data_IF_455051474599
#
_entry.id   IF_455051474599
#
_cell.length_a   1.000
_cell.length_b   1.000
_cell.length_c   1.000
_cell.angle_alpha   90.00
_cell.angle_beta   90.00
_cell.angle_gamma   90.00
#
_symmetry.space_group_name_H-M   'P 1'
#
loop_
_entity.id
_entity.type
_entity.pdbx_description
1 polymer ?
#
# COMPACT_ATOMS: atom_id res chain seq x y z
N UNK A 1 6.74 34.33 0.32
CA UNK A 1 6.50 33.42 1.28
C UNK A 1 6.19 32.21 0.85
N UNK A 2 7.01 31.77 0.24
CA UNK A 2 6.85 30.15 -0.51
C UNK A 2 6.58 28.82 0.74
N UNK A 3 5.10 29.20 0.81
CA UNK A 3 5.23 27.90 2.16
C UNK A 3 5.91 26.56 1.36
N UNK A 4 6.35 26.23 2.71
CA UNK A 4 7.14 24.28 2.21
C UNK A 4 6.10 23.74 2.57
N UNK A 5 5.05 23.18 1.11
CA UNK A 5 4.17 22.44 1.69
C UNK A 5 4.99 20.97 2.02
N UNK A 6 4.27 20.62 3.21
CA UNK A 6 4.48 19.70 3.87
C UNK A 6 4.06 18.10 2.62
N UNK A 7 4.39 17.16 2.51
CA UNK A 7 4.22 16.26 1.76
C UNK A 7 2.88 15.81 2.47
N UNK A 8 2.10 16.23 3.34
CA UNK A 8 0.93 16.11 3.79
C UNK A 8 -0.20 16.69 4.30
N UNK A 9 -1.25 16.83 3.32
CA UNK A 9 -2.31 18.05 3.25
C UNK A 9 -3.58 17.55 3.99
N UNK A 10 -3.72 17.91 4.88
CA UNK A 10 -4.93 17.13 5.19
C UNK A 10 -6.57 17.19 4.57
N UNK A 11 -7.02 16.65 3.98
CA UNK A 11 -8.49 16.40 3.51
C UNK A 11 -9.77 16.99 4.12
N UNK A 12 -10.11 18.13 3.70
CA UNK A 12 -11.38 18.71 4.06
C UNK A 12 -12.38 17.17 4.90
N UNK A 13 -13.42 17.73 6.53
CA UNK A 13 -14.20 16.82 6.54
C UNK A 13 -15.10 16.56 5.54
N UNK A 14 -15.52 17.23 4.56
CA UNK A 14 -16.24 17.27 4.01
C UNK A 14 -15.71 16.18 2.79
N UNK A 15 -14.39 16.08 2.14
CA UNK A 15 -14.28 15.22 1.38
C UNK A 15 -13.75 13.87 1.86
N UNK A 16 -13.27 13.89 3.67
CA UNK A 16 -13.48 12.61 4.07
C UNK A 16 -14.59 11.86 3.97
N UNK A 17 -16.52 12.36 4.45
CA UNK A 17 -16.91 11.75 3.96
C UNK A 17 -17.46 11.43 2.61
N UNK A 18 -16.57 11.37 1.39
CA UNK A 18 -16.94 11.04 -0.05
C UNK A 18 -15.66 9.83 0.22
N UNK A 19 -15.11 9.53 1.06
CA UNK A 19 -14.08 8.60 1.01
C UNK A 19 -15.07 6.95 0.38
N UNK A 20 -14.61 6.94 -0.51
CA UNK A 20 -15.51 5.55 -0.78
C UNK A 20 -15.41 4.14 -0.03
N UNK A 21 -16.81 3.69 0.34
CA UNK A 21 -16.60 2.12 0.93
C UNK A 21 -16.01 1.22 -0.09
N UNK A 22 -15.19 0.24 0.44
CA UNK A 22 -15.04 -0.94 -0.13
C UNK A 22 -15.65 -2.11 -0.43
N UNK A 23 -16.87 -1.78 0.67
CA UNK A 23 -18.05 -2.88 -0.17
C UNK A 23 -18.25 -4.29 -0.28
N UNK A 24 -18.80 -4.25 -1.73
CA UNK A 24 -19.05 -5.71 -2.07
C UNK A 24 -18.22 -6.38 -2.38
N UNK A 25 -16.93 -5.43 -3.23
CA UNK A 25 -15.68 -5.58 -3.70
C UNK A 25 -14.41 -6.83 -2.60
N UNK A 26 -15.11 -6.43 -1.52
CA UNK A 26 -14.20 -7.26 -0.23
C UNK A 26 -15.39 -8.37 -0.02
N UNK A 27 -16.47 -8.49 -0.26
CA UNK A 27 -17.11 -9.88 -0.30
C UNK A 27 -16.13 -11.00 -0.77
N UNK A 28 -16.30 -12.34 0.36
CA UNK A 28 -15.15 -13.44 0.37
C UNK A 28 -15.24 -14.21 -0.23
N UNK A 29 -16.55 -14.42 -1.36
CA UNK A 29 -17.14 -15.52 -2.23
C UNK A 29 -17.04 -14.85 -3.46
N UNK A 30 -17.34 -13.79 -3.72
CA UNK A 30 -17.85 -13.16 -4.66
C UNK A 30 -17.56 -11.31 -5.03
N UNK A 31 -16.60 -10.72 -4.30
CA UNK A 31 -16.06 -9.64 -4.33
C UNK A 31 -14.96 -9.70 -5.19
N UNK A 32 -15.14 -8.46 -6.24
CA UNK A 32 -14.23 -8.92 -7.30
C UNK A 32 -12.37 -8.85 -6.98
N UNK A 33 -11.92 -8.08 -5.95
CA UNK A 33 -11.19 -7.79 -5.13
C UNK A 33 -10.47 -8.43 -4.31
N UNK A 34 -10.84 -9.40 -3.51
CA UNK A 34 -10.48 -10.11 -2.36
C UNK A 34 -10.64 -11.34 -2.49
N UNK A 35 -12.18 -12.39 -3.43
CA UNK A 35 -11.83 -13.78 -3.36
C UNK A 35 -11.48 -14.36 -4.26
N UNK A 36 -10.76 -13.76 -5.29
CA UNK A 36 -9.95 -14.11 -6.29
C UNK A 36 -8.50 -14.11 -5.39
N UNK A 37 -8.07 -13.36 -5.04
CA UNK A 37 -7.26 -13.72 -4.12
C UNK A 37 -6.95 -14.70 -2.56
N UNK A 38 -8.25 -15.22 -2.50
CA UNK A 38 -8.61 -16.62 -1.23
C UNK A 38 -8.10 -17.81 -1.84
N UNK A 39 -6.85 -18.21 -2.76
CA UNK A 39 -6.72 -19.86 -2.78
C UNK A 39 -5.06 -19.59 -2.40
N UNK A 40 -4.44 -20.96 -2.29
CA UNK A 40 -3.15 -21.33 -1.89
C UNK A 40 -2.50 -20.85 -3.40
N UNK A 41 -1.31 -19.56 -2.95
CA UNK A 41 -0.39 -18.82 -4.02
C UNK A 41 0.77 -18.82 -3.54
N UNK A 42 1.61 -20.24 -3.26
CA UNK A 42 2.82 -20.57 -3.05
C UNK A 42 3.84 -19.57 -4.10
N UNK A 43 4.89 -19.49 -4.31
CA UNK A 43 5.65 -18.96 -5.37
C UNK A 43 6.03 -20.60 -6.07
N UNK A 44 6.17 -20.07 -7.83
CA UNK A 44 6.01 -21.51 -8.28
C UNK A 44 4.58 -21.92 -8.54
N UNK A 45 3.91 -21.68 -7.99
CA UNK A 45 2.41 -22.73 -8.35
C UNK A 45 1.70 -22.17 -9.43
N UNK A 46 0.09 -22.61 -9.70
CA UNK A 46 -0.55 -22.05 -10.27
C UNK A 46 -1.34 -21.18 -9.70
N UNK A 47 -1.33 -20.51 -8.76
CA UNK A 47 -2.26 -19.90 -7.79
C UNK A 47 -1.34 -18.55 -7.52
N UNK A 48 -0.10 -19.03 -7.46
CA UNK A 48 0.69 -17.34 -7.34
C UNK A 48 0.72 -16.76 -8.78
N UNK A 49 0.40 -17.32 -9.74
CA UNK A 49 0.27 -16.96 -11.06
C UNK A 49 -1.43 -16.38 -11.54
N UNK A 50 -2.18 -16.92 -10.86
CA UNK A 50 -3.66 -16.67 -10.88
C UNK A 50 -3.99 -15.49 -10.31
N UNK A 51 -2.85 -14.84 -8.71
CA UNK A 51 -3.31 -13.81 -8.53
C UNK A 51 -2.42 -12.64 -9.19
N UNK A 52 -1.26 -13.06 -9.73
CA UNK A 52 -0.67 -11.78 -10.72
C UNK A 52 -1.65 -11.70 -11.82
N UNK A 53 -2.50 -12.73 -12.54
CA UNK A 53 -3.25 -12.08 -13.30
C UNK A 53 -4.23 -11.59 -13.01
N UNK A 54 -5.21 -12.08 -12.10
CA UNK A 54 -5.52 -11.05 -10.98
C UNK A 54 -5.67 -9.82 -10.83
N UNK A 55 -3.93 -9.05 -10.51
CA UNK A 55 -3.64 -8.06 -10.06
C UNK A 55 -3.45 -7.14 -11.81
N UNK A 56 -3.17 -7.95 -12.92
CA UNK A 56 -2.60 -7.31 -13.97
C UNK A 56 -4.13 -7.16 -14.96
N UNK A 57 -4.72 -7.88 -14.74
CA UNK A 57 -6.26 -8.08 -15.46
C UNK A 57 -7.40 -6.52 -14.93
N UNK A 58 -6.93 -6.31 -13.35
CA UNK A 58 -7.60 -5.07 -13.08
C UNK A 58 -6.92 -3.92 -13.01
N UNK A 59 -5.70 -3.94 -13.20
CA UNK A 59 -5.23 -2.45 -13.33
C UNK A 59 -4.89 -2.40 -15.09
N UNK A 60 -5.14 -2.96 -16.36
CA UNK A 60 -5.50 -3.32 -17.44
C UNK A 60 -6.47 -3.15 -17.54
N UNK A 61 -7.45 -3.01 -17.12
CA UNK A 61 -9.01 -2.82 -17.42
C UNK A 61 -10.03 -2.16 -16.48
N UNK A 62 -9.65 -1.48 -15.58
CA UNK A 62 -10.18 -0.40 -14.89
C UNK A 62 -9.33 0.73 -14.83
N UNK A 63 -7.97 0.77 -14.67
CA UNK A 63 -6.68 1.62 -14.10
C UNK A 63 -6.15 2.12 -15.55
N UNK A 64 -6.31 2.13 -17.12
CA UNK A 64 -5.74 2.19 -18.04
C UNK A 64 -4.20 2.90 -18.20
N UNK A 65 -4.46 4.41 -17.33
CA UNK A 65 -3.47 5.48 -16.84
C UNK A 65 -2.58 4.83 -16.02
N UNK A 66 -2.21 3.33 -15.21
CA UNK A 66 -1.58 3.01 -14.78
C UNK A 66 -0.28 2.37 -15.55
N UNK A 67 1.01 2.55 -15.00
CA UNK A 67 2.08 1.50 -15.96
C UNK A 67 2.34 0.39 -14.82
N UNK A 68 2.30 -0.87 -15.65
CA UNK A 68 2.77 -1.82 -15.20
C UNK A 68 4.12 -2.21 -15.53
N UNK A 69 4.29 -2.98 -14.16
CA UNK A 69 6.21 -3.42 -14.69
C UNK A 69 6.23 -4.65 -13.55
N UNK A 70 7.03 -5.42 -14.28
CA UNK A 70 7.64 -6.49 -13.53
C UNK A 70 8.74 -6.39 -13.19
N UNK A 71 9.16 -7.11 -11.74
CA UNK A 71 10.65 -7.52 -11.47
C UNK A 71 10.83 -8.76 -11.00
N UNK A 72 11.03 -9.76 -12.34
CA UNK A 72 11.50 -11.38 -12.03
C UNK A 72 13.11 -11.29 -11.72
N UNK A 73 13.24 -12.16 -10.73
CA UNK A 73 14.03 -12.92 -9.98
C UNK A 73 13.89 -14.51 -9.71
N UNK A 74 14.94 -14.95 -9.79
CA UNK A 74 14.96 -16.42 -8.95
C UNK A 74 15.86 -16.74 -8.13
N UNK A 75 15.76 -17.59 -6.69
CA UNK A 75 16.74 -18.38 -5.90
C UNK A 75 16.09 -19.79 -5.38
N UNK A 76 17.59 -20.09 -5.10
CA UNK A 76 17.65 -21.40 -4.34
C UNK A 76 16.67 -21.34 -3.19
N UNK A 77 15.52 -21.83 -2.49
CA UNK A 77 14.95 -21.68 -1.38
C UNK A 77 15.82 -23.58 -0.65
N UNK A 78 15.15 -23.70 0.88
CA UNK A 78 15.78 -24.89 1.38
C UNK A 78 14.78 -25.70 0.88
N UNK A 79 13.71 -26.00 -0.18
CA UNK A 79 13.14 -26.94 -0.64
C UNK A 79 13.30 -27.02 -1.96
N UNK A 80 13.88 -26.32 -2.69
CA UNK A 80 14.07 -26.88 -3.98
C UNK A 80 15.25 -27.39 -4.37
N UNK A 81 16.27 -27.74 -3.62
CA UNK A 81 17.23 -28.48 -3.65
C UNK A 81 18.68 -27.31 -4.67
N UNK A 82 19.09 -27.86 -5.95
CA UNK A 82 19.66 -27.66 -6.91
C UNK A 82 18.57 -26.61 -7.98
N UNK A 83 17.82 -26.45 -7.62
CA UNK A 83 16.74 -25.98 -8.86
C UNK A 83 16.28 -24.58 -8.57
N UNK A 84 16.19 -23.50 -9.24
CA UNK A 84 15.74 -22.20 -8.61
C UNK A 84 14.24 -21.87 -9.07
N UNK A 85 13.72 -21.47 -7.83
CA UNK A 85 12.30 -20.81 -8.24
C UNK A 85 12.09 -19.55 -8.40
N UNK A 86 11.41 -19.39 -9.32
CA UNK A 86 10.72 -17.93 -9.91
C UNK A 86 10.13 -16.82 -9.24
N UNK A 87 10.37 -15.54 -8.73
CA UNK A 87 9.28 -15.03 -7.72
C UNK A 87 9.75 -13.73 -9.14
N UNK A 88 8.32 -12.82 -9.07
CA UNK A 88 7.75 -12.02 -9.44
C UNK A 88 6.90 -10.81 -8.80
N UNK A 89 7.50 -9.76 -8.86
CA UNK A 89 7.40 -8.62 -7.69
C UNK A 89 6.62 -7.82 -8.88
N UNK A 90 5.50 -7.36 -8.80
CA UNK A 90 4.72 -6.46 -9.60
C UNK A 90 4.50 -4.96 -9.01
N UNK A 91 4.69 -4.07 -10.21
CA UNK A 91 4.79 -2.59 -9.89
C UNK A 91 3.81 -1.87 -10.65
N UNK A 92 2.56 -1.26 -9.88
CA UNK A 92 2.27 -0.73 -10.53
C UNK A 92 1.90 0.83 -10.07
N UNK A 93 2.09 1.72 -10.69
CA UNK A 93 2.77 3.08 -10.74
C UNK A 93 1.87 4.16 -11.85
N UNK A 94 1.50 4.57 -11.34
CA UNK A 94 0.75 6.76 -11.47
C UNK A 94 1.54 7.60 -10.87
N UNK A 95 2.52 8.13 -12.27
CA UNK A 95 3.67 9.34 -11.98
C UNK A 95 2.26 10.71 -12.99
N UNK A 96 2.65 11.73 -12.21
CA UNK A 96 2.27 13.12 -13.11
C UNK A 96 2.29 12.98 -14.51
N UNK A 97 1.52 13.53 -15.72
CA UNK A 97 1.78 13.15 -16.95
C UNK A 97 3.07 13.84 -17.87
N UNK A 98 3.44 15.28 -16.81
CA UNK A 98 4.16 16.06 -17.26
C UNK A 98 6.11 15.64 -16.46
N UNK A 99 5.85 14.41 -16.00
CA UNK A 99 6.78 14.01 -15.57
C UNK A 99 7.57 12.57 -16.23
N UNK A 100 9.36 13.13 -16.24
CA UNK A 100 9.84 11.68 -16.57
C UNK A 100 10.51 10.51 -15.72
N UNK A 101 10.94 9.60 -16.12
CA UNK A 101 11.41 8.71 -14.99
C UNK A 101 12.23 9.31 -14.13
N UNK A 102 12.53 8.78 -12.88
CA UNK A 102 13.37 9.53 -12.36
C UNK A 102 13.11 11.17 -11.53
N UNK A 103 12.11 11.52 -11.94
CA UNK A 103 11.60 13.16 -11.91
C UNK A 103 10.44 13.33 -10.32
N UNK A 104 9.39 11.97 -10.64
CA UNK A 104 8.48 12.30 -9.60
C UNK A 104 8.89 11.51 -8.13
N UNK A 105 8.28 12.30 -7.07
CA UNK A 105 8.49 11.45 -6.12
C UNK A 105 7.36 10.51 -6.00
N UNK A 106 7.43 9.23 -5.29
CA UNK A 106 6.56 8.04 -5.01
C UNK A 106 6.20 8.17 -3.60
N UNK A 107 4.94 8.05 -3.27
CA UNK A 107 4.29 7.69 -2.35
C UNK A 107 4.04 6.12 -2.74
N UNK A 108 4.63 5.15 -2.16
CA UNK A 108 4.65 3.43 -2.04
C UNK A 108 3.73 2.64 -1.10
N UNK A 109 2.86 2.22 -1.60
CA UNK A 109 1.90 1.50 -0.90
C UNK A 109 2.66 0.08 -1.22
N UNK A 110 2.29 -1.36 -0.15
CA UNK A 110 3.22 -2.31 -0.37
C UNK A 110 2.38 -3.33 0.24
N UNK A 111 2.46 -4.78 -0.23
CA UNK A 111 1.80 -5.70 0.34
C UNK A 111 2.65 -7.05 -0.29
N UNK A 112 2.62 -8.28 0.67
CA UNK A 112 3.09 -9.52 -0.25
C UNK A 112 1.75 -10.01 -0.91
N UNK A 113 2.26 -10.75 -1.94
CA UNK A 113 0.81 -11.25 -2.38
C UNK A 113 1.36 -13.26 -2.45
N UNK A 114 2.25 -13.73 -2.14
CA UNK A 114 2.55 -15.18 -1.91
C UNK A 114 1.56 -15.15 -0.84
N UNK A 115 1.39 -16.74 -0.92
CA UNK A 115 1.23 -17.72 0.51
C UNK A 115 2.02 -18.33 1.47
N UNK A 116 1.99 -18.54 2.61
CA UNK A 116 3.38 -19.53 3.14
C UNK A 116 2.68 -20.72 2.39
N UNK A 117 3.67 -21.81 2.40
CA UNK A 117 3.72 -23.24 1.98
C UNK A 117 3.24 -24.11 2.69
N UNK A 118 3.09 -23.74 3.72
CA UNK A 118 2.76 -24.68 5.32
C UNK A 118 1.91 -24.02 6.04
N UNK A 119 0.69 -24.25 6.90
CA UNK A 119 -0.09 -25.30 6.13
C UNK A 119 -0.05 -25.75 4.89
N UNK A 120 0.08 -27.17 4.52
CA UNK A 120 -0.80 -27.33 2.87
C UNK A 120 -2.32 -26.85 3.13
N UNK A 121 -2.66 -25.92 1.72
CA UNK A 121 -3.41 -25.23 1.71
C UNK A 121 -3.93 -23.94 2.35
N UNK A 122 -2.66 -23.36 3.32
CA UNK A 122 -2.74 -22.15 3.58
C UNK A 122 -3.04 -20.84 2.50
N UNK A 123 -3.85 -20.11 2.72
CA UNK A 123 -4.29 -19.39 2.19
C UNK A 123 -3.87 -18.01 2.55
N UNK A 124 -3.76 -17.50 3.89
CA UNK A 124 -2.79 -16.49 4.26
C UNK A 124 -4.51 -15.52 3.93
N UNK A 125 -5.34 -15.20 4.61
CA UNK A 125 -6.27 -14.24 4.31
C UNK A 125 -5.76 -12.85 4.41
N UNK A 126 -5.44 -13.06 6.08
CA UNK A 126 -5.07 -11.90 6.88
C UNK A 126 -3.30 -11.49 6.17
N UNK A 127 -2.97 -12.17 5.55
CA UNK A 127 -1.50 -12.43 5.53
C UNK A 127 -1.29 -13.15 4.29
N UNK A 128 -1.53 -12.36 2.69
CA UNK A 128 -1.57 -10.73 2.78
C UNK A 128 -2.57 -10.63 1.73
N UNK A 129 -3.87 -11.53 1.59
CA UNK A 129 -4.73 -11.42 0.68
C UNK A 129 -5.92 -10.12 0.76
N UNK A 130 -5.93 -10.09 2.55
CA UNK A 130 -6.99 -8.44 2.82
C UNK A 130 -6.25 -6.95 2.11
N UNK A 131 -4.79 -7.12 2.77
CA UNK A 131 -3.72 -6.11 1.97
C UNK A 131 -3.62 -5.89 0.73
N UNK A 132 -3.61 -7.11 0.36
CA UNK A 132 -3.22 -6.80 -1.28
C UNK A 132 -5.04 -5.88 -1.61
N UNK A 133 -6.28 -6.98 -1.48
CA UNK A 133 -7.02 -6.21 -2.17
C UNK A 133 -7.42 -5.02 -1.14
N UNK A 134 -7.09 -4.20 -0.29
CA UNK A 134 -7.02 -2.72 0.34
C UNK A 134 -6.33 -1.84 -1.11
N UNK A 135 -5.34 -2.87 -1.64
CA UNK A 135 -4.53 -1.69 -2.23
C UNK A 135 -5.35 -1.90 -3.28
N UNK A 136 -5.81 -2.47 -4.20
CA UNK A 136 -6.16 -2.81 -5.15
C UNK A 136 -7.81 -1.21 -4.89
N UNK A 137 -8.13 -1.90 -4.04
CA UNK A 137 -9.46 -0.73 -3.72
C UNK A 137 -8.88 1.02 -3.61
N UNK A 138 -7.71 1.40 -2.57
CA UNK A 138 -7.29 2.88 -3.18
C UNK A 138 -6.72 2.94 -4.11
N UNK A 139 -6.10 2.11 -5.49
CA UNK A 139 -5.93 2.34 -6.22
C UNK A 139 -7.00 2.87 -7.12
N UNK A 140 -8.09 2.11 -6.99
CA UNK A 140 -9.41 2.97 -7.72
C UNK A 140 -9.84 3.88 -7.58
N UNK A 141 -10.15 4.01 -6.02
CA UNK A 141 -10.26 5.01 -5.16
C UNK A 141 -9.99 6.58 -5.37
N UNK A 142 -8.42 6.61 -5.72
CA UNK A 142 -7.87 7.66 -6.14
C UNK A 142 -7.89 7.92 -7.73
N UNK A 143 -7.46 7.18 -8.59
CA UNK A 143 -7.67 6.89 -9.68
C UNK A 143 -7.77 8.30 -10.78
N UNK A 144 -9.78 8.61 -10.06
CA UNK A 144 -10.63 9.48 -10.46
C UNK A 144 -10.29 10.64 -10.18
N UNK A 145 -9.51 10.90 -8.67
CA UNK A 145 -9.48 12.24 -8.38
C UNK A 145 -7.98 12.34 -8.92
N UNK A 146 -7.11 11.64 -9.48
CA UNK A 146 -5.60 11.64 -9.71
C UNK A 146 -5.88 11.93 -11.31
N UNK A 147 -7.00 11.54 -11.86
CA UNK A 147 -7.02 11.78 -13.69
C UNK A 147 -7.63 13.41 -13.44
N UNK A 148 -8.45 13.43 -12.44
CA UNK A 148 -9.56 15.00 -12.41
C UNK A 148 -7.83 16.10 -11.97
N UNK A 149 -7.01 15.72 -11.52
CA UNK A 149 -6.07 16.63 -10.93
C UNK A 149 -5.18 16.98 -12.16
N UNK A 150 -4.59 15.61 -12.96
CA UNK A 150 -3.82 15.89 -13.63
C UNK A 150 -4.21 16.47 -14.96
N UNK A 151 -5.14 16.30 -15.61
CA UNK A 151 -5.97 17.11 -16.62
C UNK A 151 -6.29 18.57 -16.53
N UNK A 152 -6.50 18.72 -14.82
CA UNK A 152 -7.35 20.38 -14.73
C UNK A 152 -5.56 20.91 -14.51
N UNK A 153 -4.63 20.56 -14.29
CA UNK A 153 -3.14 21.08 -14.29
C UNK A 153 -2.59 21.25 -16.19
N UNK A 154 -3.01 20.04 -16.74
CA UNK A 154 -2.40 20.32 -18.05
C UNK A 154 -3.09 21.38 -18.71
N UNK A 155 -4.17 21.54 -18.52
CA UNK A 155 -5.25 22.03 -19.15
C UNK A 155 -5.18 24.15 -18.47
N UNK A 156 -4.78 24.42 -17.45
CA UNK A 156 -3.65 25.16 -17.07
C UNK A 156 -2.51 25.68 -17.53
N UNK A 157 -1.92 24.38 -17.88
CA UNK A 157 -0.68 24.77 -17.80
C UNK A 157 0.45 25.07 -17.16
N UNK A 158 -0.34 24.57 -16.02
CA UNK A 158 0.45 24.06 -14.74
C UNK A 158 1.21 23.00 -14.55
N UNK A 159 1.82 22.80 -15.38
CA UNK A 159 3.25 21.62 -15.52
C UNK A 159 4.26 22.15 -14.14
N UNK A 160 4.01 20.67 -13.06
CA UNK A 160 4.96 20.90 -11.84
C UNK A 160 6.36 21.38 -12.24
N UNK A 161 7.10 21.24 -10.98
CA UNK A 161 8.71 22.09 -11.48
C UNK A 161 9.40 21.64 -10.39
N UNK A 162 9.10 20.81 -9.23
CA UNK A 162 9.58 20.74 -7.68
C UNK A 162 9.12 18.69 -7.62
N UNK A 163 10.41 17.96 -6.91
CA UNK A 163 9.78 17.06 -6.40
C UNK A 163 8.70 16.75 -5.88
N UNK A 164 8.29 17.66 -4.43
CA UNK A 164 7.27 17.77 -3.57
C UNK A 164 5.77 17.88 -4.22
N UNK A 165 5.69 18.74 -5.14
CA UNK A 165 4.32 18.94 -6.34
C UNK A 165 4.23 18.12 -7.42
N UNK A 166 5.26 17.30 -7.62
CA UNK A 166 5.02 16.24 -8.92
C UNK A 166 5.51 14.49 -8.23
N UNK A 167 4.10 14.77 -7.14
CA UNK A 167 4.01 13.62 -6.47
C UNK A 167 3.16 12.64 -7.15
N UNK A 168 3.69 11.48 -6.78
CA UNK A 168 2.73 9.82 -8.13
C UNK A 168 2.86 9.16 -6.91
N UNK A 169 2.10 7.95 -7.26
CA UNK A 169 1.82 6.85 -6.65
C UNK A 169 2.29 5.57 -7.10
N UNK A 170 2.71 4.46 -6.60
CA UNK A 170 2.92 3.11 -6.68
C UNK A 170 2.70 2.38 -5.59
N UNK A 171 1.82 1.28 -6.81
CA UNK A 171 1.79 -0.23 -5.80
C UNK A 171 2.92 -1.44 -6.27
N UNK A 172 3.52 -2.20 -5.11
CA UNK A 172 4.13 -3.03 -5.07
C UNK A 172 3.59 -4.52 -4.41
N UNK A 173 3.32 -5.19 -5.53
CA UNK A 173 3.02 -6.72 -4.45
C UNK A 173 4.12 -7.56 -4.83
N UNK A 174 5.12 -7.77 -3.83
CA UNK A 174 5.55 -8.23 -3.53
C UNK A 174 5.61 -9.55 -3.53
N UNK A 175 6.96 -10.91 -4.01
CA UNK A 175 6.40 -12.16 -4.19
C UNK A 175 7.75 -13.19 -3.18
N UNK A 176 7.36 -13.97 -2.56
CA UNK A 176 8.72 -14.86 -1.75
C UNK A 176 8.61 -13.73 -0.33
N UNK A 177 7.45 -13.20 0.18
CA UNK A 177 7.81 -12.76 1.64
C UNK A 177 8.35 -13.74 2.15
N UNK A 178 7.12 -14.81 2.10
CA UNK A 178 7.36 -15.71 3.46
C UNK A 178 8.91 -16.77 3.16
N UNK A 179 8.93 -17.44 4.19
CA UNK A 179 10.01 -18.53 4.81
C UNK A 179 9.25 -19.75 4.07
N UNK A 180 10.26 -20.31 3.18
CA UNK A 180 9.91 -21.89 2.92
C UNK A 180 10.18 -23.09 3.85
N UNK A 181 10.91 -22.89 4.61
CA UNK A 181 10.92 -23.68 5.81
C UNK A 181 10.94 -22.71 7.30
N UNK A 182 12.35 -21.74 7.48
CA UNK A 182 12.33 -21.42 8.65
C UNK A 182 12.91 -19.55 8.29
N UNK A 183 12.52 -18.61 8.79
CA UNK A 183 12.64 -17.42 9.21
C UNK A 183 14.12 -17.30 8.92
N UNK A 184 14.97 -16.86 8.30
CA UNK A 184 16.11 -16.51 8.35
C UNK A 184 16.76 -15.49 6.93
N UNK A 185 17.90 -14.79 7.18
CA UNK A 185 18.35 -13.78 6.38
C UNK A 185 18.15 -14.62 4.55
N UNK A 186 18.01 -15.81 4.98
CA UNK A 186 18.43 -16.48 3.20
C UNK A 186 16.99 -16.64 2.89
N UNK A 187 16.05 -17.09 3.88
CA UNK A 187 15.16 -18.12 3.55
C UNK A 187 13.75 -17.26 4.28
N UNK A 188 13.68 -15.88 3.56
CA UNK A 188 12.56 -14.74 3.82
C UNK A 188 12.50 -13.64 2.69
N UNK A 189 11.97 -13.01 2.54
CA UNK A 189 12.23 -11.73 1.76
C UNK A 189 12.82 -11.56 0.64
N UNK A 190 12.62 -13.22 -0.65
CA UNK A 190 13.11 -13.21 -1.23
C UNK A 190 12.82 -12.18 -2.88
N UNK A 191 11.81 -11.59 -3.04
CA UNK A 191 11.37 -10.30 -4.04
C UNK A 191 11.72 -9.13 -3.45
N UNK A 192 11.67 -8.98 -1.92
CA UNK A 192 12.16 -7.41 -1.45
C UNK A 192 13.46 -7.55 -1.70
N UNK A 193 14.02 -8.64 -0.97
CA UNK A 193 15.65 -8.28 -1.14
C UNK A 193 16.07 -8.21 -2.68
N UNK A 194 15.55 -8.57 -3.77
CA UNK A 194 16.05 -8.85 -5.39
C UNK A 194 15.23 -7.23 -5.91
N UNK A 195 14.15 -6.59 -5.20
CA UNK A 195 13.40 -5.29 -5.62
C UNK A 195 14.79 -4.12 -5.14
N UNK A 196 14.83 -4.53 -4.22
CA UNK A 196 15.79 -3.91 -3.48
C UNK A 196 17.06 -3.24 -3.53
N UNK A 197 17.77 -4.23 -4.01
CA UNK A 197 19.35 -4.55 -4.76
C UNK A 197 19.10 -4.07 -6.32
N UNK A 198 17.72 -4.58 -6.94
CA UNK A 198 17.36 -3.82 -8.70
C UNK A 198 17.52 -2.47 -8.36
N UNK A 199 16.84 -2.28 -7.61
CA UNK A 199 16.75 -0.52 -7.53
C UNK A 199 17.63 0.26 -7.29
N UNK A 200 18.33 -0.21 -6.37
CA UNK A 200 19.86 0.59 -6.14
C UNK A 200 21.34 0.68 -6.68
N UNK A 201 20.77 -0.40 -7.70
CA UNK A 201 21.97 -0.85 -8.90
C UNK A 201 21.35 0.14 -10.34
N UNK A 202 20.15 0.51 -10.73
CA UNK A 202 19.54 0.73 -11.46
C UNK A 202 19.82 2.57 -11.72
N UNK A 203 20.40 3.27 -11.80
CA UNK A 203 20.56 4.74 -11.94
C UNK A 203 19.58 5.61 -12.97
N UNK A 204 18.90 6.44 -12.22
CA UNK A 204 17.79 7.15 -13.30
C UNK A 204 18.91 8.25 -14.30
N UNK A 205 17.85 8.96 -15.14
CA UNK A 205 18.96 9.53 -16.31
C UNK A 205 19.38 11.05 -15.91
N UNK A 206 20.98 11.12 -16.33
CA UNK A 206 21.73 12.65 -15.35
C UNK A 206 20.79 13.82 -15.26
N UNK A 207 19.58 14.05 -15.72
CA UNK A 207 18.54 15.42 -15.46
C UNK A 207 17.03 14.74 -14.57
N UNK A 208 17.45 13.41 -14.19
CA UNK A 208 16.68 12.90 -12.82
C UNK A 208 16.62 13.76 -11.83
N UNK A 209 15.49 13.75 -10.75
CA UNK A 209 15.34 14.88 -9.56
C UNK A 209 15.68 13.37 -8.48
N UNK A 210 16.03 12.08 -8.94
CA UNK A 210 16.24 11.02 -7.71
C UNK A 210 17.46 10.68 -8.20
N UNK A 211 18.55 9.65 -7.66
CA UNK A 211 19.70 8.81 -8.54
C UNK A 211 19.09 7.83 -8.93
N UNK A 212 18.47 7.03 -8.08
CA UNK A 212 17.66 6.18 -8.48
C UNK A 212 15.95 5.82 -7.99
N UNK A 213 15.21 4.83 -8.18
CA UNK A 213 14.22 4.38 -7.75
C UNK A 213 13.95 4.14 -6.34
N UNK A 214 15.14 3.95 -5.44
CA UNK A 214 14.58 3.73 -4.10
C UNK A 214 14.47 5.36 -2.99
N UNK A 215 15.46 6.38 -3.99
CA UNK A 215 15.34 7.67 -3.81
C UNK A 215 13.86 8.42 -4.13
N UNK A 216 13.42 7.76 -4.86
CA UNK A 216 11.96 8.41 -5.63
C UNK A 216 10.89 7.95 -4.29
N UNK A 217 11.18 6.90 -3.64
CA UNK A 217 10.30 6.39 -2.31
C UNK A 217 9.97 7.32 -1.24
N UNK A 218 8.77 8.25 -1.10
CA UNK A 218 8.86 8.93 -0.69
C UNK A 218 8.29 8.49 1.07
N UNK A 219 7.58 7.59 0.95
CA UNK A 219 7.23 7.06 2.04
C UNK A 219 6.97 5.66 1.65
N UNK A 220 7.37 4.37 2.48
CA UNK A 220 7.09 2.70 2.26
C UNK A 220 6.36 2.48 3.29
N UNK A 221 4.65 2.47 3.01
CA UNK A 221 4.12 1.66 3.65
C UNK A 221 3.40 0.35 3.52
N UNK A 222 3.85 -0.14 4.57
CA UNK A 222 3.66 -1.64 4.13
C UNK A 222 2.12 -2.15 4.73
N UNK A 223 1.66 -2.75 4.79
CA UNK A 223 0.36 -3.83 4.90
C UNK A 223 0.74 -5.23 4.99
N UNK A 224 0.41 -5.45 6.74
CA UNK A 224 0.96 -6.73 6.61
C UNK A 224 -0.24 -7.20 7.58
N UNK A 225 -0.77 -8.78 7.30
CA UNK A 225 -1.31 -9.35 8.82
C UNK A 225 -2.95 -8.28 9.06
N UNK A 226 -3.56 -8.17 8.21
CA UNK A 226 -4.48 -6.77 8.39
C UNK A 226 -6.34 -7.64 7.78
N UNK A 227 -7.39 -7.59 8.63
CA UNK A 227 -8.18 -8.45 8.94
C UNK A 227 -8.55 -8.91 9.67
N UNK A 228 -8.15 -9.21 11.03
CA UNK A 228 -9.02 -10.19 11.85
C UNK A 228 -9.26 -8.57 13.15
N UNK A 229 -10.03 -9.03 13.85
CA UNK A 229 -11.41 -8.18 14.72
C UNK A 229 -9.95 -7.30 15.20
N UNK A 230 -10.63 -5.63 16.04
CA UNK A 230 -9.76 -4.94 16.70
C UNK A 230 -7.92 -5.25 16.75
N UNK A 231 -7.66 -4.29 15.82
CA UNK A 231 -6.20 -4.70 15.48
C UNK A 231 -5.69 -3.65 16.19
N UNK A 232 -4.29 -4.04 16.56
CA UNK A 232 -3.39 -2.66 17.54
C UNK A 232 -2.11 -2.57 16.76
N UNK A 233 -2.34 -1.93 15.70
CA UNK A 233 -1.06 -1.20 15.30
C UNK A 233 -0.03 -0.59 16.17
N UNK A 234 1.35 -0.31 16.40
CA UNK A 234 1.72 0.32 16.86
C UNK A 234 2.48 0.82 15.93
N UNK A 235 3.23 2.34 16.36
CA UNK A 235 4.30 2.81 15.63
C UNK A 235 6.06 2.54 15.49
N UNK A 236 6.08 1.66 15.10
CA UNK A 236 7.48 1.11 14.69
C UNK A 236 8.79 1.93 14.79
N UNK A 237 8.29 3.00 14.02
CA UNK A 237 9.77 4.01 13.74
C UNK A 237 9.42 5.56 13.73
N UNK A 238 10.50 6.27 15.15
CA UNK A 238 10.42 7.60 15.30
C UNK A 238 10.25 8.63 14.38
N UNK A 239 11.32 8.01 13.08
CA UNK A 239 11.74 8.95 11.76
C UNK A 239 10.55 9.08 11.14
N UNK A 240 9.51 8.15 11.27
CA UNK A 240 8.55 8.41 10.08
C UNK A 240 7.35 7.98 11.39
N UNK A 241 7.08 8.40 12.39
CA UNK A 241 6.32 8.52 13.56
C UNK A 241 5.22 9.87 12.71
N UNK A 242 5.61 10.79 12.62
CA UNK A 242 4.91 12.19 12.36
C UNK A 242 3.94 11.29 10.89
N UNK A 243 3.56 10.07 10.26
CA UNK A 243 3.31 10.17 9.03
C UNK A 243 2.20 9.24 9.84
N UNK A 244 2.83 8.34 10.41
CA UNK A 244 1.92 7.76 11.37
C UNK A 244 0.67 8.15 12.34
N UNK A 245 1.09 9.56 13.10
CA UNK A 245 0.19 10.30 13.55
C UNK A 245 -1.06 10.99 12.36
N UNK A 246 -0.53 11.34 10.89
CA UNK A 246 -1.54 11.68 10.63
C UNK A 246 -2.53 10.55 10.23
N UNK A 247 -1.88 9.25 9.72
CA UNK A 247 -3.09 8.39 9.76
C UNK A 247 -4.03 7.91 11.06
N UNK A 248 -3.00 8.13 12.31
CA UNK A 248 -3.99 7.92 13.58
C UNK A 248 -5.13 9.40 13.64
N UNK A 249 -4.96 10.59 13.18
CA UNK A 249 -5.47 11.48 13.04
C UNK A 249 -7.23 11.31 11.81
N UNK A 250 -7.09 10.35 10.74
CA UNK A 250 -7.93 10.45 9.67
C UNK A 250 -8.75 9.44 10.77
N UNK A 251 -8.29 8.26 11.13
CA UNK A 251 -8.36 7.00 12.12
C UNK A 251 -9.67 7.89 13.23
N UNK A 252 -9.29 9.02 13.90
CA UNK A 252 -10.00 9.50 15.01
C UNK A 252 -11.22 10.22 14.60
N UNK A 253 -10.87 11.38 13.18
CA UNK A 253 -11.62 11.66 12.58
C UNK A 253 -12.90 11.22 11.94
N UNK A 254 -12.51 9.74 11.78
CA UNK A 254 -13.51 8.97 10.59
C UNK A 254 -14.43 8.46 11.87
N UNK A 255 -13.79 7.52 13.00
CA UNK A 255 -14.93 7.11 13.85
C UNK A 255 -15.67 9.16 14.84
N UNK A 256 -14.80 9.58 14.67
CA UNK A 256 -15.91 10.91 14.93
C UNK A 256 -17.16 11.10 14.68
N UNK A 257 -16.87 11.13 13.37
CA UNK A 257 -18.24 11.05 12.06
C UNK A 257 -18.88 9.59 11.93
N UNK A 258 -18.43 8.84 12.17
CA UNK A 258 -19.01 7.58 12.46
C UNK A 258 -19.08 7.04 10.98
N UNK A 259 -17.74 7.00 10.54
CA UNK A 259 -17.62 6.60 8.53
C UNK A 259 -17.32 5.33 8.79
N UNK A 260 -16.41 5.01 9.89
CA UNK A 260 -15.80 3.43 10.03
C UNK A 260 -17.37 2.33 10.68
N UNK A 261 -17.07 1.24 10.40
CA UNK A 261 -18.13 0.31 10.92
C UNK A 261 -17.81 0.16 12.28
N UNK A 262 -16.52 -0.45 12.44
CA UNK A 262 -16.50 -0.88 13.80
C UNK A 262 -16.28 0.16 14.88
N UNK A 263 -16.24 -0.56 15.90
CA UNK A 263 -16.19 0.15 17.72
C UNK A 263 -15.37 -0.87 18.56
N UNK A 264 -14.57 -0.68 17.99
CA UNK A 264 -13.11 -1.05 19.09
C UNK A 264 -13.01 -0.56 20.33
N UNK A 265 -12.92 -0.96 21.57
CA UNK A 265 -12.04 0.24 22.66
C UNK A 265 -10.96 0.71 22.75
N UNK A 266 -9.87 0.73 21.51
CA UNK A 266 -8.91 1.55 21.32
C UNK A 266 -8.70 1.37 19.93
N UNK A 267 -8.45 2.09 19.01
CA UNK A 267 -8.35 3.05 18.11
C UNK A 267 -7.25 1.94 17.52
N UNK A 268 -7.03 1.49 16.19
CA UNK A 268 -6.61 0.72 15.16
C UNK A 268 -4.72 1.31 15.22
N UNK A 269 -5.02 2.47 15.43
CA UNK A 269 -3.61 3.25 15.30
C UNK A 269 -3.47 4.04 16.76
N UNK A 270 -3.28 3.54 17.88
CA UNK A 270 -3.03 3.90 19.55
C UNK A 270 -2.09 4.74 20.13
N UNK A 271 -0.61 4.70 19.06
CA UNK A 271 0.37 5.32 19.50
C UNK A 271 0.46 6.56 19.21
N UNK A 272 -0.27 7.39 18.77
CA UNK A 272 -0.28 9.00 18.22
C UNK A 272 0.24 9.61 19.46
N UNK A 273 -0.11 9.36 20.13
CA UNK A 273 0.68 10.18 21.63
C UNK A 273 2.24 9.94 21.74
N UNK A 274 3.28 8.63 21.62
CA UNK A 274 4.24 8.07 21.79
C UNK A 274 5.73 9.22 21.70
N UNK A 275 5.56 9.27 22.46
CA UNK A 275 6.75 10.17 23.11
C UNK A 275 8.53 9.69 22.24
N UNK A 276 9.17 10.47 21.82
CA UNK A 276 10.74 9.91 20.96
C UNK A 276 11.21 8.82 22.19
N UNK A 277 10.73 9.25 23.64
CA UNK A 277 11.44 8.08 24.71
C UNK A 277 11.03 7.10 24.86
N UNK A 278 9.97 6.82 24.24
CA UNK A 278 9.13 5.55 24.25
C UNK A 278 9.36 4.19 22.50
N UNK A 279 9.89 5.08 22.23
CA UNK A 279 10.57 4.30 20.93
C UNK A 279 11.65 3.28 21.60
N UNK A 280 11.29 2.07 21.60
CA UNK A 280 12.43 0.86 22.01
C UNK A 280 12.71 -0.27 20.52
N UNK A 281 13.75 -1.23 21.05
CA UNK A 281 14.26 -2.26 19.90
C UNK A 281 12.57 -3.10 19.37
N UNK A 282 11.65 -2.61 19.58
CA UNK A 282 10.11 -3.66 19.42
C UNK A 282 10.57 -3.73 17.57
N UNK A 283 11.19 -4.64 17.16
CA UNK A 283 11.15 -4.67 15.34
C UNK A 283 10.69 -6.01 14.79
N UNK A 284 9.80 -5.87 14.06
CA UNK A 284 8.85 -7.15 12.92
C UNK A 284 10.30 -6.85 11.51
N UNK A 285 10.79 -8.07 11.54
CA UNK A 285 11.10 -8.51 10.22
C UNK A 285 9.45 -8.45 8.96
N UNK A 286 9.76 -7.85 8.45
CA UNK A 286 8.97 -7.99 6.95
C UNK A 286 9.95 -7.16 6.02
N UNK A 287 8.94 -7.15 4.28
CA UNK A 287 9.73 -6.93 3.04
C UNK A 287 10.13 -5.30 2.94
N UNK A 288 9.84 -4.66 4.50
CA UNK A 288 10.41 -3.23 4.19
C UNK A 288 11.94 -3.29 5.03
N UNK A 289 12.60 -4.23 5.48
CA UNK A 289 13.79 -4.02 5.87
C UNK A 289 14.87 -3.79 4.78
N UNK A 290 14.47 -4.60 3.39
CA UNK A 290 15.52 -4.45 2.42
C UNK A 290 15.62 -3.26 2.30
N UNK A 291 14.54 -2.03 2.12
CA UNK A 291 14.68 -0.84 1.90
C UNK A 291 14.92 -0.17 2.80
N UNK A 292 14.46 -0.37 3.97
CA UNK A 292 14.46 0.25 5.12
C UNK A 292 16.42 0.28 5.66
N UNK A 293 16.83 -0.67 5.14
CA UNK A 293 19.12 -0.74 5.12
C UNK A 293 19.13 0.36 4.24
N UNK A 294 18.07 0.92 3.23
CA UNK A 294 18.92 1.38 2.22
C UNK A 294 18.39 2.47 2.56
N UNK A 295 18.22 3.49 3.92
CA UNK A 295 17.65 4.50 3.84
C UNK A 295 15.95 5.18 3.53
N UNK A 296 15.51 3.98 2.88
CA UNK A 296 14.15 4.11 2.87
C UNK A 296 13.04 4.26 3.92
N UNK A 297 12.56 5.87 3.94
CA UNK A 297 11.33 5.88 5.06
C UNK A 297 10.35 5.01 5.21
N UNK A 298 9.66 4.48 6.46
CA UNK A 298 9.23 3.35 6.05
C UNK A 298 7.82 3.59 7.17
N UNK A 299 6.54 3.27 6.73
CA UNK A 299 5.69 3.40 7.56
C UNK A 299 4.89 2.08 7.50
N UNK A 300 5.32 0.75 8.86
CA UNK A 300 5.08 -0.54 8.83
C UNK A 300 3.87 -0.53 9.58
N UNK A 301 2.23 -0.79 8.81
CA UNK A 301 1.00 -1.31 9.03
C UNK A 301 1.40 -2.66 8.91
N UNK A 302 1.08 -3.58 10.47
CA UNK A 302 1.52 -4.74 11.09
C UNK A 302 0.94 -4.60 12.52
N UNK A 303 -0.13 -5.87 13.06
CA UNK A 303 -0.72 -5.23 14.04
C UNK A 303 0.33 -5.71 14.76
N UNK A 304 0.19 -5.82 16.68
CA UNK A 304 1.32 -6.55 17.68
C UNK A 304 0.10 -6.26 18.93
N UNK A 305 0.28 -7.87 19.41
CA UNK A 305 0.52 -8.94 18.99
C UNK A 305 0.07 -8.92 17.28
N UNK A 306 0.22 -10.39 16.80
CA UNK A 306 -0.16 -10.32 15.42
C UNK A 306 -1.50 -11.17 15.57
N UNK A 307 -2.26 -11.81 14.28
CA UNK A 307 -4.30 -12.60 14.90
C UNK A 307 -3.39 -13.82 15.85
N UNK A 308 -2.54 -13.89 16.57
CA UNK A 308 -2.60 -15.09 16.92
C UNK A 308 -3.82 -16.10 17.21
N UNK A 309 -4.97 -16.38 17.09
CA UNK A 309 -6.22 -17.09 16.75
C UNK A 309 -5.61 -17.84 15.23
N UNK A 310 -5.32 -16.96 14.07
CA UNK A 310 -5.22 -17.40 12.91
C UNK A 310 -3.73 -17.56 11.99
N UNK A 311 -2.54 -16.68 12.37
CA UNK A 311 -1.22 -16.10 12.16
C UNK A 311 -0.59 -17.66 11.93
N UNK A 312 -0.29 -18.24 10.26
CA UNK A 312 0.39 -19.19 10.05
C UNK A 312 -0.50 -20.65 10.25
N UNK A 313 -2.01 -19.86 10.29
CA UNK A 313 -2.64 -21.69 10.64
C UNK A 313 -3.52 -21.53 9.57
N UNK A 314 -4.16 -22.82 9.40
CA UNK A 314 -5.24 -22.86 8.30
C UNK A 314 -6.56 -21.98 8.31
N UNK A 315 -7.00 -21.85 9.36
CA UNK A 315 -7.70 -20.72 9.47
C UNK A 315 -7.64 -19.88 9.13
N UNK A 316 -6.44 -19.26 8.99
CA UNK A 316 -6.54 -17.79 8.02
C UNK A 316 -6.76 -17.68 6.86
N UNK A 317 -8.24 -18.18 6.75
CA UNK A 317 -9.24 -17.85 5.42
C UNK A 317 -10.44 -17.05 5.18
N UNK A 318 -11.23 -16.79 4.46
CA UNK A 318 -11.70 -15.93 4.52
C UNK A 318 -13.21 -15.70 5.61
N UNK A 319 -13.50 -17.28 5.94
CA UNK A 319 -14.45 -16.70 6.77
C UNK A 319 -14.13 -16.56 8.85
N UNK A 320 -13.01 -16.29 8.41
CA UNK A 320 -12.18 -15.99 9.74
C UNK A 320 -11.87 -14.42 9.92
N UNK A 321 -12.22 -13.59 8.68
CA UNK A 321 -12.26 -12.41 8.45
C UNK A 321 -13.31 -11.51 9.08
N UNK A 322 -13.02 -10.47 9.93
CA UNK A 322 -14.05 -9.69 10.12
C UNK A 322 -13.95 -8.44 9.19
N UNK A 323 -15.00 -8.49 8.75
CA UNK A 323 -15.25 -7.77 7.32
C UNK A 323 -15.33 -6.37 7.47
N UNK A 324 -16.06 -5.82 8.82
CA UNK A 324 -16.03 -4.50 9.16
C UNK A 324 -14.86 -3.59 9.22
N UNK A 325 -13.56 -4.68 10.18
CA UNK A 325 -12.15 -4.28 9.93
C UNK A 325 -11.54 -3.85 9.29
N UNK A 326 -11.55 -5.10 8.07
CA UNK A 326 -11.26 -4.93 6.86
C UNK A 326 -11.67 -3.42 5.83
N UNK A 327 -12.97 -3.63 5.56
CA UNK A 327 -13.55 -2.15 5.36
C UNK A 327 -13.01 -0.87 5.80
N UNK A 328 -13.08 -0.74 7.10
CA UNK A 328 -12.62 0.43 7.70
C UNK A 328 -11.30 0.85 7.53
N UNK A 329 -10.34 -0.24 7.21
CA UNK A 329 -8.83 -0.54 6.98
C UNK A 329 -8.70 0.18 5.08
N UNK A 330 -9.37 -0.16 4.33
CA UNK A 330 -9.87 0.46 3.44
C UNK A 330 -9.78 1.64 3.10
N UNK A 331 -10.92 2.26 4.12
CA UNK A 331 -11.02 3.90 4.55
C UNK A 331 -10.04 4.29 4.52
N UNK A 332 -9.11 4.01 5.84
CA UNK A 332 -8.17 4.54 6.44
C UNK A 332 -6.91 5.09 5.44
N UNK A 333 -6.77 3.96 5.05
CA UNK A 333 -6.00 3.85 3.81
C UNK A 333 -5.73 4.15 2.26
N UNK A 334 -7.10 4.49 1.69
CA UNK A 334 -7.39 5.27 1.22
C UNK A 334 -7.41 6.72 1.34
N UNK A 335 -7.99 7.34 2.82
CA UNK A 335 -8.05 8.94 3.26
C UNK A 335 -6.30 9.15 3.39
N UNK A 336 -5.48 8.13 3.99
CA UNK A 336 -3.77 8.82 3.86
C UNK A 336 -3.44 8.62 2.71
N UNK A 337 -3.85 8.08 1.70
CA UNK A 337 -3.08 8.23 0.12
C UNK A 337 -3.93 9.36 -0.70
N UNK A 338 -4.89 9.53 -0.30
CA UNK A 338 -5.48 11.21 -0.53
C UNK A 338 -4.67 12.19 0.08
N UNK A 339 -4.53 12.37 1.31
CA UNK A 339 -4.10 13.48 2.32
C UNK A 339 -2.56 13.16 1.98
N UNK A 340 -1.78 12.60 1.03
CA UNK A 340 -0.67 12.32 0.88
C UNK A 340 -0.57 12.77 -0.52
N UNK A 341 -1.38 13.10 -1.48
CA UNK A 341 -1.19 13.12 -2.73
C UNK A 341 -1.93 14.43 -2.98
N UNK A 342 -1.50 15.36 -2.12
CA UNK A 342 -2.42 16.81 -2.00
C UNK A 342 -3.80 17.00 -2.75
N UNK A 343 -4.67 15.52 -2.72
CA UNK A 343 -5.71 15.62 -3.74
C UNK A 343 -7.28 16.43 -2.76
N UNK A 344 -7.05 17.35 -2.11
CA UNK A 344 -7.61 18.67 -1.49
C UNK A 344 -7.34 19.49 -2.43
N UNK A 345 -6.68 19.59 -3.60
CA UNK A 345 -7.14 21.02 -4.73
C UNK A 345 -8.50 20.29 -5.70
N UNK A 346 -8.43 18.78 -5.64
CA UNK A 346 -9.51 18.51 -6.37
C UNK A 346 -11.00 17.92 -5.70
N UNK A 347 -10.97 18.28 -4.46
CA UNK A 347 -12.32 18.31 -3.57
C UNK A 347 -13.67 18.73 -4.14
N UNK A 348 -14.15 17.64 -4.40
CA UNK A 348 -15.73 17.78 -5.34
C UNK A 348 -16.43 18.81 -4.84
N UNK A 349 -16.52 19.99 -4.89
CA UNK A 349 -17.46 21.14 -4.51
C UNK A 349 -18.88 20.63 -4.57
N UNK A 350 -19.57 20.93 -3.37
CA UNK A 350 -21.09 20.79 -3.43
C UNK A 350 -22.09 21.97 -4.38
N UNK A 351 -21.45 22.80 -5.01
CA UNK A 351 -21.87 23.66 -5.40
C UNK A 351 -21.06 24.41 -7.00
N UNK A 352 -20.40 24.07 -7.37
CA UNK A 352 -19.92 24.12 -8.72
C UNK A 352 -21.54 24.01 -10.01
N UNK A 353 -22.33 24.70 -9.56
CA UNK A 353 -23.59 24.84 -10.95
C UNK A 353 -22.83 26.21 -11.43
N UNK A 354 -22.15 25.67 -12.68
CA UNK A 354 -21.83 26.24 -13.61
C UNK A 354 -22.24 27.61 -13.77
N UNK A 355 -21.07 28.65 -13.55
CA UNK A 355 -21.09 29.87 -14.10
C UNK A 355 -21.13 29.89 -15.56
N UNK A 356 -22.39 29.85 -16.42
CA UNK A 356 -22.57 30.31 -17.78
C UNK A 356 -22.13 32.03 -17.17
N UNK A 357 -21.25 32.53 -17.89
CA UNK A 357 -21.00 33.75 -18.37
C UNK A 357 -21.43 33.98 -19.42
N UNK A 358 -23.26 34.80 -18.64
CA UNK A 358 -23.64 35.70 -19.45
C UNK A 358 -22.97 36.94 -18.99
N UNK A 359 -22.44 37.55 -20.84
CA UNK A 359 -21.82 38.52 -20.59
C UNK A 359 -21.36 38.93 -22.26
#
# INVERSE_FOLDING_TARGET
MTSIAAAYTPISDNFLRLVPDAGVDMDIHTGKLLAPLLIPRVPGTPGIRAAQDHFVNFFKNELPKWKIEWQNSTSKTPLSGDSEVPFSNLIFSREPPWTKTGQANMLTLVAHYDSKISPEGFIGAVDSAVPCAILMHVARSIDQYMTQMHDEMVELGELGGTPAMDMGVQILFLDGEEAFVKWTDTDSLYGARALAAHWETAPTMVQANFPNRLNQISMFVLLDLLGSAGPKVPSYFQSTHWAYQGMALLEERMRGFGLLETKPDHPFLPDSGKMSTQFGRAFVEDDHVPFLHRGVPTLHIIPSPFPMNVWHKIEDDGEHLDMPTVRDWAKIVTAFALEWLDMSEVEPNAGKVRREFQG
#
